data_IF_616081763153
#
_entry.id   IF_616081763153
#
_cell.length_a   1.000
_cell.length_b   1.000
_cell.length_c   1.000
_cell.angle_alpha   90.00
_cell.angle_beta   90.00
_cell.angle_gamma   90.00
#
_symmetry.space_group_name_H-M   'P 1'
#
loop_
_entity.id
_entity.type
_entity.pdbx_description
1 polymer ?
#
# COMPACT_ATOMS: atom_id res chain seq x y z
N UNK A 1 -14.16 33.04 14.59
CA UNK A 1 -13.27 32.00 13.92
C UNK A 1 -13.41 30.57 14.66
N UNK A 2 -14.47 30.53 15.58
CA UNK A 2 -14.04 28.96 15.97
C UNK A 2 -15.30 27.91 15.72
N UNK A 3 -16.32 28.49 14.98
CA UNK A 3 -17.63 27.75 14.66
C UNK A 3 -17.85 26.85 13.29
N UNK A 4 -16.28 26.83 12.52
CA UNK A 4 -16.47 26.11 11.85
C UNK A 4 -15.96 24.67 11.90
N UNK A 5 -15.79 24.71 13.14
CA UNK A 5 -14.88 22.91 12.95
C UNK A 5 -16.02 21.70 13.81
N UNK A 6 -16.76 22.13 14.18
CA UNK A 6 -17.95 20.95 15.09
C UNK A 6 -19.07 20.17 13.22
N UNK A 7 -18.99 20.66 12.23
CA UNK A 7 -19.87 19.94 11.05
C UNK A 7 -19.15 18.88 10.66
N UNK A 8 -18.23 18.75 11.25
CA UNK A 8 -17.33 17.45 10.41
C UNK A 8 -16.67 16.42 11.08
N UNK A 9 -17.61 16.61 12.05
CA UNK A 9 -17.84 15.24 13.01
C UNK A 9 -18.51 13.70 12.95
N UNK A 10 -19.96 14.90 12.17
CA UNK A 10 -20.71 13.65 11.78
C UNK A 10 -20.90 12.95 10.69
N UNK A 11 -19.81 13.25 9.84
CA UNK A 11 -19.67 12.54 8.55
C UNK A 11 -18.31 11.65 8.80
N UNK A 12 -17.72 12.17 9.51
CA UNK A 12 -16.98 11.15 9.95
C UNK A 12 -17.13 9.82 10.97
N UNK A 13 -17.83 10.06 11.54
CA UNK A 13 -18.76 8.63 12.26
C UNK A 13 -19.47 7.99 11.56
N UNK A 14 -19.88 8.22 10.34
CA UNK A 14 -20.51 7.32 8.63
C UNK A 14 -19.58 6.66 8.71
N UNK A 15 -18.17 7.50 8.46
CA UNK A 15 -16.78 6.81 7.54
C UNK A 15 -16.64 5.86 8.88
N UNK A 16 -16.57 5.75 10.29
CA UNK A 16 -16.12 4.72 11.39
C UNK A 16 -17.08 3.44 11.47
N UNK A 17 -18.03 3.47 11.14
CA UNK A 17 -19.07 2.82 10.89
C UNK A 17 -18.76 1.13 10.03
N UNK A 18 -18.17 1.98 9.22
CA UNK A 18 -18.08 1.09 7.50
C UNK A 18 -16.69 -0.08 8.17
N UNK A 19 -15.80 0.41 9.17
CA UNK A 19 -14.62 -0.15 9.54
C UNK A 19 -14.38 -1.12 10.53
N UNK A 20 -15.84 -2.04 10.61
CA UNK A 20 -15.54 -3.25 11.50
C UNK A 20 -14.98 -4.63 11.03
N UNK A 21 -13.40 -4.56 11.16
CA UNK A 21 -12.62 -5.09 10.84
C UNK A 21 -13.37 -6.29 11.52
N UNK A 22 -13.92 -7.44 11.35
CA UNK A 22 -13.51 -8.67 11.88
C UNK A 22 -14.78 -9.80 11.24
N UNK A 23 -14.49 -10.65 10.25
CA UNK A 23 -15.43 -11.50 10.30
C UNK A 23 -16.14 -11.74 8.56
N UNK A 24 -16.04 -10.83 7.81
CA UNK A 24 -16.13 -10.70 6.47
C UNK A 24 -15.74 -11.53 5.56
N UNK A 25 -15.74 -12.98 5.75
CA UNK A 25 -15.91 -14.14 4.76
C UNK A 25 -17.62 -14.12 4.22
N UNK A 26 -17.92 -12.74 3.71
CA UNK A 26 -18.79 -12.84 2.88
C UNK A 26 -18.32 -13.13 1.45
N UNK A 27 -19.66 -13.79 0.96
CA UNK A 27 -19.55 -14.78 -0.12
C UNK A 27 -19.24 -13.31 -1.65
N UNK A 28 -18.00 -12.99 -2.07
CA UNK A 28 -17.58 -12.43 -2.73
C UNK A 28 -17.85 -12.97 -4.04
N UNK A 29 -19.20 -12.35 -4.61
CA UNK A 29 -19.55 -13.09 -5.94
C UNK A 29 -18.20 -13.64 -7.29
N UNK A 30 -18.11 -14.46 -7.78
CA UNK A 30 -17.53 -14.47 -8.77
C UNK A 30 -18.41 -14.23 -10.14
N UNK A 31 -18.31 -13.01 -10.40
CA UNK A 31 -18.66 -12.71 -11.57
C UNK A 31 -18.25 -11.53 -12.12
N UNK A 32 -18.35 -11.19 -13.91
CA UNK A 32 -17.60 -10.52 -14.07
C UNK A 32 -18.34 -8.61 -13.89
N UNK A 33 -19.38 -9.19 -13.09
CA UNK A 33 -20.00 -7.75 -12.64
C UNK A 33 -19.52 -7.33 -11.07
N UNK A 34 -18.50 -7.71 -10.41
CA UNK A 34 -18.03 -7.51 -9.73
C UNK A 34 -16.59 -7.31 -9.56
N UNK A 35 -16.39 -5.68 -8.95
CA UNK A 35 -14.63 -5.14 -8.92
C UNK A 35 -14.40 -5.60 -7.36
N UNK A 36 -12.96 -6.09 -7.78
CA UNK A 36 -12.62 -5.93 -6.03
C UNK A 36 -10.68 -4.91 -6.53
N UNK A 37 -10.87 -3.99 -5.40
CA UNK A 37 -9.75 -3.30 -5.63
C UNK A 37 -8.95 -3.51 -4.37
N UNK A 38 -7.53 -3.85 -4.40
CA UNK A 38 -6.52 -4.29 -3.48
C UNK A 38 -5.65 -3.26 -3.46
N UNK A 39 -6.11 -3.03 -1.83
CA UNK A 39 -5.14 -1.85 -1.42
C UNK A 39 -4.20 -2.32 -0.99
N UNK A 40 -2.70 -2.02 -1.50
CA UNK A 40 -1.56 -2.45 -1.10
C UNK A 40 -1.24 -1.44 0.19
N UNK A 41 -0.65 -1.32 1.26
CA UNK A 41 -0.58 -0.69 2.31
C UNK A 41 0.43 0.69 1.67
N UNK A 42 0.39 1.99 2.05
CA UNK A 42 0.82 2.98 1.55
C UNK A 42 1.14 3.50 0.12
N UNK A 43 -0.02 2.80 -0.41
CA UNK A 43 -0.04 3.40 -2.02
C UNK A 43 -0.78 3.83 -2.32
N UNK A 44 -1.06 4.78 -1.38
CA UNK A 44 -2.04 5.79 -1.93
C UNK A 44 -3.29 5.12 -1.77
N UNK A 45 -3.88 4.29 -1.06
CA UNK A 45 -5.00 3.34 -1.28
C UNK A 45 -6.60 4.25 -1.12
N UNK A 46 -6.71 4.53 -0.18
CA UNK A 46 -7.44 5.49 0.40
C UNK A 46 -8.06 6.51 -0.45
N UNK A 47 -6.64 7.13 -1.02
CA UNK A 47 -7.68 8.35 -2.23
C UNK A 47 -8.06 7.43 -3.83
N UNK A 48 -7.23 6.66 -3.67
CA UNK A 48 -7.90 5.64 -5.00
C UNK A 48 -9.35 5.16 -4.83
N UNK A 49 -9.56 4.44 -3.77
CA UNK A 49 -10.86 4.25 -3.02
C UNK A 49 -11.91 5.40 -3.43
N UNK A 50 -11.52 6.60 -2.71
CA UNK A 50 -12.47 7.70 -2.85
C UNK A 50 -12.43 8.24 -4.10
N UNK A 51 -11.62 8.46 -4.60
CA UNK A 51 -11.93 8.27 -6.58
C UNK A 51 -13.09 7.30 -7.25
N UNK A 52 -12.38 6.13 -7.02
CA UNK A 52 -13.19 5.04 -7.51
C UNK A 52 -14.86 5.04 -6.75
N UNK A 53 -15.34 5.62 -6.50
CA UNK A 53 -16.48 5.38 -5.47
C UNK A 53 -17.56 6.87 -5.78
N UNK A 54 -16.61 7.73 -6.66
CA UNK A 54 -17.45 9.29 -6.85
C UNK A 54 -17.29 8.70 -8.00
N UNK A 55 -16.44 8.06 -9.15
CA UNK A 55 -16.62 8.02 -10.18
C UNK A 55 -17.43 7.41 -11.04
N UNK A 56 -17.77 7.51 -12.52
CA UNK A 56 -19.00 6.58 -12.91
C UNK A 56 -18.17 5.00 -13.23
N UNK A 57 -17.53 4.96 -13.35
CA UNK A 57 -16.82 3.75 -13.75
C UNK A 57 -17.18 2.27 -12.62
N UNK A 58 -17.32 2.39 -11.39
CA UNK A 58 -18.06 2.05 -10.11
C UNK A 58 -19.57 1.18 -10.84
N UNK A 59 -20.02 2.28 -11.71
CA UNK A 59 -21.89 2.29 -11.75
C UNK A 59 -21.80 0.86 -12.62
N UNK A 60 -20.45 0.54 -13.63
CA UNK A 60 -20.43 -0.76 -14.61
C UNK A 60 -20.43 -2.33 -13.54
N UNK A 61 -20.34 -2.39 -12.72
CA UNK A 61 -20.18 -3.05 -11.66
C UNK A 61 -21.55 -3.13 -10.83
N UNK A 62 -21.69 -4.67 -9.93
CA UNK A 62 -23.24 -4.42 -9.27
C UNK A 62 -22.79 -4.89 -7.93
N UNK A 63 -21.20 -5.32 -7.80
CA UNK A 63 -20.40 -5.07 -6.38
C UNK A 63 -19.40 -4.37 -6.60
N UNK A 64 -18.98 -4.07 -5.36
CA UNK A 64 -17.34 -3.66 -4.97
C UNK A 64 -16.29 -3.83 -3.92
N UNK A 65 -15.93 -4.60 -3.76
CA UNK A 65 -14.79 -4.90 -2.88
C UNK A 65 -13.63 -4.04 -2.21
N UNK A 66 -13.28 -3.69 -1.50
CA UNK A 66 -11.76 -3.05 -0.98
C UNK A 66 -10.90 -4.26 -0.07
N UNK A 67 -10.18 -4.52 -0.58
CA UNK A 67 -8.93 -5.93 0.52
C UNK A 67 -7.91 -5.29 0.48
N UNK A 68 -7.80 -5.04 1.90
CA UNK A 68 -6.62 -4.46 2.54
C UNK A 68 -6.39 -5.33 4.09
N UNK A 69 -5.45 -5.70 4.46
CA UNK A 69 -4.49 -6.09 5.25
C UNK A 69 -5.11 -7.74 5.31
N UNK A 70 -5.38 -8.33 4.11
CA UNK A 70 -5.73 -9.47 4.01
C UNK A 70 -5.56 -10.04 2.87
N UNK A 71 -5.08 -11.24 2.25
CA UNK A 71 -5.02 -12.10 0.98
C UNK A 71 -6.23 -11.66 0.05
N UNK A 72 -5.85 -11.43 -0.72
CA UNK A 72 -7.13 -11.44 -2.07
C UNK A 72 -7.51 -12.43 -2.50
N UNK A 73 -9.25 -12.67 -2.31
CA UNK A 73 -10.07 -13.68 -3.22
C UNK A 73 -9.32 -14.32 -4.85
N UNK A 74 -8.93 -15.33 -5.17
CA UNK A 74 -8.77 -15.57 -6.49
C UNK A 74 -10.30 -15.94 -7.02
N UNK A 75 -10.67 -14.90 -7.93
CA UNK A 75 -11.88 -15.39 -8.56
C UNK A 75 -11.74 -15.22 -9.83
N UNK A 76 -12.59 -16.54 -10.84
CA UNK A 76 -11.90 -16.20 -12.22
C UNK A 76 -12.84 -15.66 -12.75
N UNK A 77 -14.14 -14.70 -12.79
CA UNK A 77 -15.15 -13.97 -13.52
C UNK A 77 -14.97 -12.93 -12.87
N UNK A 78 -13.90 -12.09 -11.67
CA UNK A 78 -14.26 -11.15 -10.87
C UNK A 78 -13.47 -10.02 -11.55
N UNK A 79 -13.65 -9.37 -11.52
CA UNK A 79 -12.33 -8.43 -12.07
C UNK A 79 -11.32 -7.10 -10.90
N UNK A 80 -10.49 -6.75 -11.36
CA UNK A 80 -9.39 -6.44 -10.44
C UNK A 80 -8.88 -4.69 -10.49
N UNK A 81 -8.54 -4.30 -9.63
CA UNK A 81 -7.59 -3.11 -9.64
C UNK A 81 -6.83 -2.59 -8.76
N UNK A 82 -5.89 -2.42 -9.06
CA UNK A 82 -4.83 -2.59 -8.28
C UNK A 82 -4.03 -1.10 -8.12
N UNK A 83 -3.57 -1.23 -6.85
CA UNK A 83 -2.42 0.39 -6.84
C UNK A 83 -1.41 -0.31 -6.37
N UNK A 84 -0.43 0.21 -6.55
CA UNK A 84 1.00 0.23 -6.23
C UNK A 84 2.00 1.23 -6.59
N UNK A 85 3.36 0.85 -5.91
CA UNK A 85 4.40 1.66 -5.80
C UNK A 85 5.98 0.65 -5.68
N UNK A 86 6.50 1.90 -5.89
CA UNK A 86 7.99 1.20 -5.71
C UNK A 86 8.09 0.89 -4.98
N UNK A 87 8.53 -0.43 -4.67
CA UNK A 87 8.96 -1.17 -2.93
C UNK A 87 9.90 -0.04 -1.98
N UNK A 88 10.94 0.01 -2.81
CA UNK A 88 12.23 0.77 -1.70
C UNK A 88 10.95 2.29 -1.15
N UNK A 89 10.33 2.88 -2.18
CA UNK A 89 9.64 3.99 -1.83
C UNK A 89 8.37 3.96 -0.97
N UNK A 90 7.81 2.61 -0.87
CA UNK A 90 6.57 2.01 0.09
C UNK A 90 7.33 1.61 1.03
N UNK A 91 8.30 0.82 1.09
CA UNK A 91 9.20 0.98 2.70
C UNK A 91 9.62 1.88 3.49
N UNK A 92 10.01 2.76 3.01
CA UNK A 92 10.45 4.58 3.29
C UNK A 92 9.47 4.63 4.48
N UNK A 93 7.80 5.10 3.70
CA UNK A 93 7.21 5.24 3.75
C UNK A 93 6.37 4.80 4.62
N UNK A 94 6.38 3.41 5.07
CA UNK A 94 5.49 2.50 5.90
C UNK A 94 6.49 2.70 7.11
N UNK A 95 7.93 2.61 7.21
CA UNK A 95 8.55 2.60 8.27
C UNK A 95 8.36 3.70 8.89
N UNK A 96 8.46 5.34 8.46
CA UNK A 96 8.18 6.29 9.13
C UNK A 96 6.88 6.71 9.25
N UNK A 97 6.26 6.31 8.95
CA UNK A 97 4.36 6.35 9.58
C UNK A 97 4.15 5.13 10.73
N UNK A 98 5.34 3.97 10.97
CA UNK A 98 4.98 3.59 11.79
C UNK A 98 5.72 3.95 12.91
N UNK A 99 6.77 4.53 12.58
CA UNK A 99 8.00 5.12 13.72
C UNK A 99 7.05 6.57 14.16
N UNK A 100 6.47 6.99 13.48
CA UNK A 100 5.64 8.22 13.84
C UNK A 100 4.23 7.99 15.09
N UNK A 101 3.80 7.09 14.80
CA UNK A 101 2.55 6.36 15.42
C UNK A 101 2.76 5.45 16.86
N UNK A 102 4.18 4.97 16.73
CA UNK A 102 4.28 3.99 17.74
C UNK A 102 5.24 4.67 18.38
N UNK A 103 6.77 5.35 18.37
CA UNK A 103 7.65 6.17 19.05
C UNK A 103 7.35 7.53 19.29
N UNK A 104 6.97 8.19 18.28
CA UNK A 104 7.03 9.76 18.43
C UNK A 104 5.67 10.63 19.45
N UNK A 105 4.47 9.85 18.48
CA UNK A 105 2.84 9.96 19.16
C UNK A 105 2.71 9.58 20.17
N UNK A 106 3.31 8.26 20.15
CA UNK A 106 2.83 6.98 20.75
C UNK A 106 1.69 6.51 21.01
N UNK A 107 0.80 7.14 20.14
CA UNK A 107 -0.63 6.45 19.77
C UNK A 107 -0.80 5.30 19.63
N UNK A 108 -0.27 4.30 19.14
CA UNK A 108 -0.05 2.87 19.27
C UNK A 108 1.22 2.06 19.50
N UNK A 109 1.83 2.75 20.14
CA UNK A 109 2.73 2.07 21.04
C UNK A 109 2.50 0.60 21.43
N UNK A 110 1.64 0.13 22.26
CA UNK A 110 1.31 -1.15 22.47
C UNK A 110 0.57 -1.55 21.77
N UNK A 111 -0.30 -1.30 20.33
CA UNK A 111 -0.76 -2.42 19.48
C UNK A 111 -0.37 -3.62 18.56
N UNK A 112 0.66 -3.51 18.40
CA UNK A 112 2.07 -4.72 18.48
C UNK A 112 2.83 -4.90 18.98
N UNK A 113 2.67 -6.35 19.53
CA UNK A 113 3.98 -6.47 20.54
C UNK A 113 5.22 -6.29 19.88
N UNK A 114 5.96 -5.99 20.81
CA UNK A 114 7.30 -5.66 19.96
C UNK A 114 7.68 -4.71 19.07
N UNK A 115 7.14 -4.20 18.21
CA UNK A 115 7.21 -3.49 17.34
C UNK A 115 8.01 -1.71 17.66
N UNK A 116 7.14 -1.16 19.47
CA UNK A 116 7.84 0.10 19.73
C UNK A 116 9.37 -0.38 19.76
N UNK A 117 10.06 -1.71 20.32
CA UNK A 117 11.46 -1.67 20.55
C UNK A 117 12.29 -1.40 19.36
N UNK A 118 11.62 -2.52 18.30
CA UNK A 118 12.21 -2.49 17.65
C UNK A 118 12.69 -1.16 16.59
N UNK A 119 11.33 -0.12 16.32
CA UNK A 119 11.42 1.21 15.73
C UNK A 119 12.29 1.28 16.50
N UNK A 120 12.19 1.49 17.79
CA UNK A 120 13.22 2.47 18.52
C UNK A 120 14.76 1.76 18.41
N UNK A 121 15.40 0.67 18.29
CA UNK A 121 16.47 0.02 18.48
C UNK A 121 16.84 0.52 16.63
N UNK A 122 16.21 0.87 15.60
CA UNK A 122 16.77 1.20 14.62
C UNK A 122 16.88 2.42 14.28
N UNK A 123 15.55 3.13 14.67
CA UNK A 123 15.21 4.54 14.79
C UNK A 123 14.85 4.99 13.00
N UNK A 124 15.74 4.31 12.13
CA UNK A 124 15.35 4.86 10.73
C UNK A 124 15.35 3.60 10.13
N UNK A 125 15.02 3.27 8.62
CA UNK A 125 15.16 2.32 7.70
C UNK A 125 16.24 2.17 7.10
N UNK A 126 17.51 3.12 7.05
CA UNK A 126 18.65 2.61 6.30
C UNK A 126 19.46 2.04 7.45
N UNK A 127 19.23 2.37 8.95
CA UNK A 127 19.53 1.60 9.90
C UNK A 127 19.38 -0.13 10.07
N UNK A 128 17.96 -0.22 9.53
CA UNK A 128 17.71 -1.76 9.43
C UNK A 128 18.18 -2.14 8.47
N UNK A 129 18.18 -1.69 7.17
CA UNK A 129 18.98 -2.43 5.49
C UNK A 129 19.72 -2.19 5.56
N UNK A 130 20.47 -1.71 6.18
CA UNK A 130 21.99 -1.95 6.09
C UNK A 130 22.37 -3.53 7.08
N UNK A 131 21.23 -3.64 8.13
CA UNK A 131 21.49 -5.02 8.42
C UNK A 131 21.22 -6.27 8.19
N UNK A 132 20.37 -6.24 7.11
CA UNK A 132 19.88 -7.04 6.80
C UNK A 132 20.20 -8.77 6.21
N UNK A 133 21.82 -8.04 6.14
CA UNK A 133 22.87 -8.87 5.16
C UNK A 133 23.80 -8.96 5.67
N UNK A 134 24.89 -9.98 6.56
CA UNK A 134 25.97 -10.05 6.56
C UNK A 134 26.98 -10.86 5.24
N UNK A 135 27.62 -10.03 5.01
CA UNK A 135 28.07 -10.26 3.32
C UNK A 135 26.57 -11.00 2.48
N UNK A 136 26.76 -11.75 2.48
CA UNK A 136 25.42 -12.68 0.95
C UNK A 136 24.82 -13.14 2.26
N UNK A 137 24.30 -13.65 2.76
CA UNK A 137 24.23 -14.37 4.45
C UNK A 137 23.04 -12.92 4.30
N UNK A 138 21.74 -13.72 4.33
CA UNK A 138 20.62 -12.97 5.27
C UNK A 138 20.37 -12.80 6.87
N UNK A 139 20.83 -11.81 7.77
CA UNK A 139 20.31 -12.07 9.20
C UNK A 139 19.32 -12.28 9.51
N UNK A 140 18.83 -13.50 10.05
CA UNK A 140 17.73 -13.62 10.43
C UNK A 140 16.54 -13.08 11.51
N UNK A 141 17.60 -12.45 12.36
CA UNK A 141 16.95 -11.56 13.61
C UNK A 141 16.52 -10.25 12.58
N UNK A 142 17.22 -9.80 12.30
CA UNK A 142 16.88 -8.20 11.46
C UNK A 142 15.81 -8.49 10.36
N UNK A 143 15.33 -9.79 9.84
CA UNK A 143 15.01 -10.24 8.76
C UNK A 143 13.22 -10.09 9.87
N UNK A 144 13.08 -11.24 11.31
CA UNK A 144 12.04 -11.00 11.95
C UNK A 144 11.85 -9.70 12.36
N UNK A 145 12.65 -8.57 12.35
CA UNK A 145 12.35 -7.41 13.60
C UNK A 145 11.58 -6.89 12.22
N UNK A 146 11.73 -7.18 10.67
CA UNK A 146 11.83 -6.40 9.19
C UNK A 146 9.72 -6.65 9.21
N UNK A 147 9.87 -7.67 9.98
CA UNK A 147 8.49 -8.59 9.86
C UNK A 147 7.45 -8.24 10.91
N UNK A 148 7.91 -7.86 12.03
CA UNK A 148 7.45 -7.72 12.63
C UNK A 148 6.54 -6.14 12.83
N UNK A 149 6.91 -5.61 12.44
CA UNK A 149 6.73 -4.27 11.87
C UNK A 149 4.90 -4.45 10.46
N UNK A 150 4.58 -3.83 11.20
CA UNK A 150 2.85 -4.28 10.76
C UNK A 150 2.81 -4.32 9.22
N UNK A 151 3.21 -2.75 9.01
CA UNK A 151 2.69 -2.22 7.47
C UNK A 151 4.38 -3.06 6.35
N UNK A 152 5.11 -3.07 7.10
CA UNK A 152 6.34 -3.78 5.79
C UNK A 152 5.99 -5.39 6.06
N UNK A 153 5.37 -6.09 6.89
CA UNK A 153 5.00 -7.86 6.44
C UNK A 153 3.92 -7.36 5.49
N UNK A 154 3.50 -6.73 5.30
CA UNK A 154 2.31 -6.87 4.42
C UNK A 154 2.55 -5.66 3.11
N UNK A 155 3.18 -6.42 2.75
CA UNK A 155 4.63 -6.14 0.87
C UNK A 155 3.72 -6.48 0.32
N UNK A 156 3.70 -5.81 -1.16
CA UNK A 156 3.68 -6.20 -2.40
C UNK A 156 3.15 -7.60 -2.17
N UNK A 157 3.94 -8.40 -2.15
CA UNK A 157 4.14 -9.76 -2.74
C UNK A 157 3.24 -10.82 -1.48
N UNK A 158 3.15 -10.26 -0.48
CA UNK A 158 1.79 -10.83 0.13
C UNK A 158 0.65 -10.60 0.00
N UNK A 159 0.10 -9.68 -0.86
CA UNK A 159 -1.06 -9.52 -1.86
C UNK A 159 -1.58 -9.88 -3.30
N UNK A 160 -0.06 -9.91 -4.07
CA UNK A 160 -0.13 -10.33 -5.08
C UNK A 160 0.46 -11.65 -5.72
N UNK A 161 1.57 -12.15 -4.93
CA UNK A 161 2.23 -13.14 -5.15
C UNK A 161 1.16 -14.55 -5.69
N UNK A 162 0.26 -14.92 -4.98
CA UNK A 162 -0.24 -16.04 -4.91
C UNK A 162 -1.31 -15.76 -6.12
N UNK A 163 -1.65 -14.78 -5.66
CA UNK A 163 -2.96 -14.01 -6.76
C UNK A 163 -2.76 -14.11 -8.31
N UNK A 164 -1.54 -13.35 -8.54
CA UNK A 164 -0.52 -13.53 -9.86
C UNK A 164 -0.16 -14.78 -10.57
N UNK A 165 -0.61 -15.93 -9.82
CA UNK A 165 -0.35 -17.35 -10.37
C UNK A 165 -1.70 -17.67 -11.20
N UNK A 166 -2.85 -17.36 -10.89
CA UNK A 166 -4.00 -17.82 -11.62
C UNK A 166 -4.81 -16.73 -12.14
N UNK A 167 -4.32 -15.21 -11.66
CA UNK A 167 -5.25 -14.30 -12.93
C UNK A 167 -4.70 -14.02 -13.84
N UNK A 168 -5.71 -14.15 -14.58
CA UNK A 168 -5.67 -13.67 -16.26
C UNK A 168 -5.26 -12.50 -16.36
N UNK A 169 -4.63 -11.58 -17.73
CA UNK A 169 -4.49 -10.44 -17.88
C UNK A 169 -5.88 -9.58 -17.98
N UNK A 170 -6.58 -10.51 -18.73
CA UNK A 170 -8.44 -9.37 -18.65
C UNK A 170 -8.93 -9.17 -17.51
N UNK A 171 -8.33 -10.02 -16.60
CA UNK A 171 -9.10 -9.64 -15.18
C UNK A 171 -9.02 -8.58 -14.73
N UNK A 172 -7.58 -8.49 -14.67
CA UNK A 172 -6.91 -6.63 -14.46
C UNK A 172 -7.28 -5.20 -15.50
N UNK A 173 -8.01 -4.60 -14.94
CA UNK A 173 -9.09 -3.49 -15.78
C UNK A 173 -7.78 -2.49 -15.09
N UNK A 174 -7.43 -2.07 -14.31
CA UNK A 174 -6.46 -0.88 -13.94
C UNK A 174 -5.33 -1.06 -13.09
N UNK A 175 -4.41 -0.67 -13.30
CA UNK A 175 -3.54 -0.66 -12.39
C UNK A 175 -2.75 0.97 -12.25
N UNK A 176 -3.22 1.75 -10.87
CA UNK A 176 -2.73 2.94 -10.57
C UNK A 176 -1.66 2.72 -9.99
N UNK A 177 -0.24 3.62 -10.32
CA UNK A 177 0.93 3.89 -9.38
C UNK A 177 0.87 5.20 -8.49
N UNK A 178 1.09 4.88 -7.14
CA UNK A 178 1.64 5.96 -6.69
C UNK A 178 1.93 7.33 -6.96
N UNK A 179 3.53 7.14 -7.90
CA UNK A 179 4.03 7.82 -8.51
C UNK A 179 3.12 8.62 -9.19
N UNK A 180 2.46 8.15 -9.65
CA UNK A 180 1.24 8.94 -10.95
C UNK A 180 -0.21 8.98 -10.38
N UNK A 181 -0.51 9.10 -9.44
CA UNK A 181 -1.60 8.76 -8.75
C UNK A 181 -2.93 9.62 -8.90
N UNK A 182 -2.42 10.83 -9.00
CA UNK A 182 -3.28 12.09 -9.42
C UNK A 182 -3.59 11.92 -11.29
N UNK A 183 -2.61 11.90 -11.60
CA UNK A 183 -2.40 12.10 -13.05
C UNK A 183 -3.57 10.87 -13.55
N UNK A 184 -2.99 9.64 -13.22
CA UNK A 184 -3.98 8.05 -13.58
C UNK A 184 -5.08 8.17 -12.94
N UNK A 185 -5.59 8.99 -11.85
CA UNK A 185 -7.10 8.99 -11.49
C UNK A 185 -7.65 9.85 -12.38
N UNK A 186 -7.58 10.73 -12.77
CA UNK A 186 -7.70 12.35 -13.81
C UNK A 186 -7.82 11.24 -15.01
N UNK A 187 -6.73 10.49 -15.40
CA UNK A 187 -7.05 10.19 -16.85
C UNK A 187 -8.08 9.00 -17.15
N UNK A 188 -7.94 7.99 -15.35
CA UNK A 188 -9.08 6.97 -16.09
C UNK A 188 -10.34 6.92 -15.53
N UNK A 189 -10.43 7.94 -14.49
CA UNK A 189 -11.94 7.82 -13.98
C UNK A 189 -12.20 9.39 -14.41
N UNK A 190 -11.58 9.80 -14.75
CA UNK A 190 -12.13 12.07 -14.56
C UNK A 190 -12.61 12.40 -13.53
N UNK A 191 -11.58 12.08 -11.93
CA UNK A 191 -12.10 12.77 -10.94
C UNK A 191 -10.70 13.53 -11.09
N UNK A 192 -10.87 14.86 -10.26
CA UNK A 192 -9.64 15.47 -9.93
C UNK A 192 -9.56 15.49 -8.32
N UNK A 193 -8.27 15.35 -7.79
CA UNK A 193 -7.87 14.76 -6.45
C UNK A 193 -7.71 16.03 -5.57
N UNK A 194 -8.75 16.56 -5.24
CA UNK A 194 -8.97 18.17 -4.72
C UNK A 194 -8.25 17.63 -3.22
N UNK A 195 -8.30 16.56 -2.71
CA UNK A 195 -8.02 16.22 -1.47
C UNK A 195 -6.38 16.22 -1.73
N UNK A 196 -5.02 16.94 -0.87
CA UNK A 196 -4.02 17.09 -0.76
C UNK A 196 -3.76 16.36 0.63
N UNK A 197 -4.23 15.10 0.62
CA UNK A 197 -4.22 13.91 1.76
C UNK A 197 -2.86 13.82 1.84
N UNK A 198 -1.97 13.69 1.13
CA UNK A 198 -0.28 13.36 1.09
C UNK A 198 0.88 14.10 1.83
N UNK A 199 -0.08 15.44 2.29
CA UNK A 199 1.00 16.70 2.90
C UNK A 199 1.71 16.14 3.70
N UNK A 200 1.25 14.90 4.61
CA UNK A 200 2.26 14.45 5.56
C UNK A 200 3.54 14.18 5.36
N UNK A 201 3.83 13.98 3.90
CA UNK A 201 5.18 13.58 3.00
C UNK A 201 6.23 14.49 3.76
N UNK A 202 5.82 15.39 3.44
CA UNK A 202 6.74 17.16 3.04
C UNK A 202 6.83 17.53 5.18
N UNK A 203 6.32 16.56 5.84
CA UNK A 203 7.26 16.54 7.40
C UNK A 203 7.94 15.74 7.98
N UNK A 204 8.28 14.58 6.99
CA UNK A 204 9.37 13.83 7.20
C UNK A 204 10.64 14.80 6.91
N UNK A 205 11.46 14.55 7.46
CA UNK A 205 13.30 14.95 7.86
C UNK A 205 13.80 14.43 6.14
N UNK A 206 14.46 14.88 5.09
CA UNK A 206 15.10 14.03 3.88
C UNK A 206 16.33 13.09 4.20
N UNK A 207 17.01 13.53 5.84
CA UNK A 207 17.74 12.34 6.73
C UNK A 207 16.81 10.91 6.94
N UNK A 208 15.64 10.91 7.70
CA UNK A 208 14.77 9.80 7.62
C UNK A 208 14.09 9.28 5.99
N UNK A 209 14.81 9.55 4.75
CA UNK A 209 14.12 9.06 3.51
C UNK A 209 15.54 8.36 2.93
N UNK A 210 16.56 9.00 3.31
CA UNK A 210 17.78 8.43 3.00
C UNK A 210 17.91 7.34 3.01
N UNK A 211 18.76 6.33 1.76
CA UNK A 211 19.35 4.85 2.25
C UNK A 211 20.74 5.25 1.53
N UNK A 212 22.00 4.69 1.87
CA UNK A 212 22.86 4.59 1.84
C UNK A 212 23.15 3.47 0.90
N UNK A 213 23.87 3.35 -0.39
CA UNK A 213 24.45 2.84 -1.46
C UNK A 213 24.14 1.20 -0.99
N UNK A 214 24.46 0.75 0.24
CA UNK A 214 24.43 -0.58 0.96
C UNK A 214 22.93 -0.69 1.71
N UNK A 215 22.85 0.08 2.42
CA UNK A 215 21.27 -0.23 2.75
C UNK A 215 19.86 -0.34 1.53
N UNK A 216 20.34 0.48 0.55
CA UNK A 216 19.42 0.58 -0.66
C UNK A 216 19.53 -1.02 -0.69
N UNK A 217 20.80 -1.44 -1.65
CA UNK A 217 20.84 -2.55 -1.91
C UNK A 217 20.64 -3.87 -1.60
N UNK A 218 21.11 -3.86 0.09
CA UNK A 218 20.51 -4.87 0.72
C UNK A 218 18.66 -4.86 0.64
N UNK A 219 17.90 -3.52 1.37
CA UNK A 219 16.60 -3.61 1.11
C UNK A 219 15.92 -4.08 -0.63
N UNK A 220 16.86 -3.69 -1.72
CA UNK A 220 16.03 -4.34 -3.30
C UNK A 220 16.41 -5.56 -3.35
N UNK A 221 17.60 -5.92 -2.99
CA UNK A 221 17.59 -7.71 -2.32
C UNK A 221 16.63 -8.52 -2.10
N UNK A 222 16.21 -7.97 -0.15
CA UNK A 222 15.15 -8.34 0.40
C UNK A 222 14.02 -8.34 -0.18
N UNK A 223 13.37 -6.93 -1.02
CA UNK A 223 12.16 -7.25 -1.47
C UNK A 223 12.52 -7.23 -3.18
N UNK A 224 13.34 -8.48 -3.50
CA UNK A 224 12.96 -9.15 -4.60
C UNK A 224 11.71 -9.73 -5.43
N UNK A 225 11.06 -10.46 -4.26
CA UNK A 225 9.34 -10.67 -4.73
C UNK A 225 8.48 -9.72 -4.88
N UNK A 226 8.89 -8.84 -4.38
CA UNK A 226 7.43 -7.32 -4.46
C UNK A 226 7.73 -6.82 -6.32
N UNK A 227 9.22 -6.98 -6.59
CA UNK A 227 10.00 -6.42 -7.77
C UNK A 227 9.40 -7.26 -8.91
N UNK A 228 9.59 -8.66 -8.23
CA UNK A 228 8.99 -9.72 -9.82
C UNK A 228 7.34 -10.15 -9.47
N UNK A 229 6.74 -9.42 -8.38
CA UNK A 229 5.27 -9.09 -8.85
C UNK A 229 4.67 -7.51 -9.64
N UNK A 230 5.90 -6.91 -9.53
CA UNK A 230 5.57 -5.32 -10.24
C UNK A 230 5.70 -6.08 -11.80
N UNK A 231 7.40 -6.73 -12.07
CA UNK A 231 7.21 -6.89 -13.48
C UNK A 231 5.99 -7.70 -14.07
N UNK A 232 5.72 -8.50 -13.15
CA UNK A 232 4.09 -9.43 -13.80
C UNK A 232 3.19 -8.74 -14.45
N UNK A 233 2.50 -7.44 -12.89
CA UNK A 233 1.79 -6.96 -13.18
C UNK A 233 1.95 -5.94 -14.24
N UNK A 234 2.71 -5.05 -14.85
CA UNK A 234 2.94 -4.43 -15.54
C UNK A 234 2.98 -4.66 -17.32
N UNK A 235 3.31 -6.37 -17.35
CA UNK A 235 3.23 -6.88 -18.54
C UNK A 235 1.13 -7.07 -18.81
N UNK A 236 0.75 -7.26 -17.83
CA UNK A 236 -1.23 -7.38 -17.60
C UNK A 236 -1.00 -5.99 -17.86
N UNK A 237 -0.99 -4.72 -17.40
CA UNK A 237 -1.52 -3.95 -17.77
C UNK A 237 -0.50 -2.30 -18.17
N UNK A 238 -0.10 -2.54 -19.48
CA UNK A 238 1.09 -1.22 -19.69
C UNK A 238 0.79 0.08 -20.13
N UNK A 239 -0.44 0.27 -19.59
CA UNK A 239 -1.60 1.70 -20.18
C UNK A 239 -1.87 2.51 -19.34
N UNK A 240 -1.22 2.49 -17.80
CA UNK A 240 -0.65 3.75 -16.87
C UNK A 240 0.55 4.19 -17.64
N UNK A 241 0.74 5.38 -17.91
CA UNK A 241 2.42 6.07 -18.43
C UNK A 241 3.35 5.57 -17.63
N UNK A 242 2.90 4.75 -15.73
CA UNK A 242 4.22 4.32 -15.21
C UNK A 242 5.07 3.98 -15.63
N UNK A 243 6.49 4.59 -16.23
CA UNK A 243 7.13 4.21 -16.41
C UNK A 243 7.65 3.04 -15.73
N UNK A 244 8.28 1.69 -16.36
CA UNK A 244 8.00 0.99 -15.90
C UNK A 244 10.12 1.15 -15.23
N UNK A 245 10.61 1.84 -15.80
CA UNK A 245 11.73 3.10 -14.93
C UNK A 245 11.69 3.01 -13.36
N UNK A 246 10.79 4.09 -13.21
CA UNK A 246 10.45 4.82 -12.42
C UNK A 246 9.99 3.56 -11.44
N UNK A 247 9.14 2.72 -11.29
CA UNK A 247 8.88 1.56 -10.55
C UNK A 247 10.02 1.04 -10.24
N UNK A 248 10.74 0.11 -10.90
CA UNK A 248 11.90 -0.75 -10.84
C UNK A 248 13.47 -0.81 -10.61
N UNK A 249 13.56 1.06 -10.48
CA UNK A 249 14.80 1.84 -9.43
C UNK A 249 14.59 1.07 -8.18
#
# INVERSE_FOLDING_TARGET
MLNFLKDNRSKLNLFKKIYRFTKFKYFIKNSNKTLIYIHVGKCGGVTLQKALLKSEWIKKFNSFHTIHIEKPPILDNANYVLIIRNPIQRVISAFNWRYKLVVEDEVQKKRFKGEWDILNKYKNINNLAEQLYRGDQIDRTVEGDFRKIHHLKENIAYYLKDLLLDLNKSQVLEVFATEFLDEDIFRVLKIRNDLNIHRNSNKVSKNKKSLSQKGYSNLKRFLSEDYKCLAKILEFNNTSKTRYETLMK
#
